data_IF_651884935341
#
_entry.id   IF_651884935341
#
_cell.length_a   1.000
_cell.length_b   1.000
_cell.length_c   1.000
_cell.angle_alpha   90.00
_cell.angle_beta   90.00
_cell.angle_gamma   90.00
#
_symmetry.space_group_name_H-M   'P 1'
#
loop_
_entity.id
_entity.type
_entity.pdbx_description
1 polymer ?
#
# COMPACT_ATOMS: atom_id res chain seq x y z
N UNK A 1 -20.47 -38.27 -24.81
CA UNK A 1 -19.85 -37.63 -23.51
C UNK A 1 -19.25 -36.16 -24.82
N UNK A 2 -20.20 -35.01 -24.67
CA UNK A 2 -19.97 -33.65 -25.48
C UNK A 2 -18.64 -33.55 -24.57
N UNK A 3 -17.44 -33.55 -24.65
CA UNK A 3 -16.85 -32.49 -24.34
C UNK A 3 -16.94 -31.06 -24.53
N UNK A 4 -16.97 -29.91 -23.51
CA UNK A 4 -17.48 -28.76 -23.54
C UNK A 4 -15.80 -28.67 -23.40
N UNK A 5 -14.91 -27.64 -24.40
CA UNK A 5 -13.67 -26.81 -24.80
C UNK A 5 -14.17 -26.31 -23.24
N UNK A 6 -13.17 -26.36 -22.19
CA UNK A 6 -12.69 -25.73 -21.82
C UNK A 6 -12.18 -24.62 -21.90
N UNK A 7 -13.02 -22.76 -21.91
CA UNK A 7 -12.36 -21.62 -22.88
C UNK A 7 -11.20 -21.27 -21.26
N UNK A 8 -10.46 -21.57 -21.78
CA UNK A 8 -9.17 -20.96 -20.76
C UNK A 8 -9.28 -19.58 -20.96
N UNK A 9 -9.05 -18.55 -19.63
CA UNK A 9 -9.54 -17.36 -19.66
C UNK A 9 -8.50 -16.59 -20.60
N UNK A 10 -9.32 -15.59 -21.10
CA UNK A 10 -8.62 -14.79 -22.27
C UNK A 10 -7.52 -14.57 -21.12
N UNK A 11 -6.18 -14.73 -21.95
CA UNK A 11 -5.18 -14.37 -20.91
C UNK A 11 -4.90 -12.60 -21.18
N UNK A 12 -5.47 -12.06 -20.63
CA UNK A 12 -5.76 -10.42 -20.87
C UNK A 12 -3.88 -9.47 -20.36
N UNK A 13 -3.42 -8.83 -21.00
CA UNK A 13 -2.22 -7.83 -21.37
C UNK A 13 -2.65 -6.84 -20.85
N UNK A 14 -1.58 -6.00 -20.09
CA UNK A 14 -1.83 -4.80 -19.31
C UNK A 14 -2.23 -3.82 -20.48
N UNK A 15 -3.57 -3.28 -20.02
CA UNK A 15 -3.83 -2.06 -21.15
C UNK A 15 -4.42 -0.71 -20.24
N UNK A 16 -4.44 0.11 -21.24
CA UNK A 16 -4.25 1.64 -21.05
C UNK A 16 -5.88 1.89 -20.08
N UNK A 17 -6.80 1.13 -20.52
CA UNK A 17 -7.94 1.61 -19.44
C UNK A 17 -7.94 0.73 -18.22
N UNK A 18 -7.16 -0.47 -18.16
CA UNK A 18 -6.46 -1.16 -16.82
C UNK A 18 -5.85 0.24 -15.85
N UNK A 19 -5.03 0.92 -16.67
CA UNK A 19 -3.95 1.64 -15.88
C UNK A 19 -5.07 3.18 -15.99
N UNK A 20 -5.98 3.72 -16.57
CA UNK A 20 -6.61 4.96 -16.62
C UNK A 20 -7.99 4.46 -15.48
N UNK A 21 -8.34 3.51 -15.48
CA UNK A 21 -9.18 3.11 -14.20
C UNK A 21 -8.80 3.39 -12.66
N UNK A 22 -7.45 2.79 -12.94
CA UNK A 22 -6.79 3.34 -11.28
C UNK A 22 -6.47 4.83 -11.39
N UNK A 23 -6.34 5.74 -12.32
CA UNK A 23 -5.85 7.23 -12.24
C UNK A 23 -7.11 8.07 -12.43
N UNK A 24 -8.01 7.05 -11.87
CA UNK A 24 -9.49 7.83 -11.40
C UNK A 24 -9.25 9.50 -10.46
N UNK A 25 -8.29 8.93 -9.21
CA UNK A 25 -7.66 10.02 -8.64
C UNK A 25 -7.06 11.18 -9.42
N UNK A 26 -6.32 10.70 -10.62
CA UNK A 26 -5.88 11.86 -10.94
C UNK A 26 -6.47 12.08 -12.17
N UNK A 27 -7.77 12.54 -11.79
CA UNK A 27 -8.52 12.54 -13.75
C UNK A 27 -8.58 12.04 -14.38
N UNK A 28 -8.37 10.98 -14.26
CA UNK A 28 -7.86 9.91 -15.65
C UNK A 28 -6.79 10.68 -16.56
N UNK A 29 -5.53 11.65 -16.08
CA UNK A 29 -4.69 12.03 -16.39
C UNK A 29 -3.64 10.91 -16.47
N UNK A 30 -2.95 10.40 -17.22
CA UNK A 30 -2.07 9.46 -17.03
C UNK A 30 -0.62 9.98 -17.22
N UNK A 31 -0.21 11.28 -17.68
CA UNK A 31 1.00 11.78 -17.99
C UNK A 31 1.66 12.30 -16.89
N UNK A 32 0.67 12.74 -15.90
CA UNK A 32 1.18 13.34 -14.44
C UNK A 32 1.15 12.08 -13.42
N UNK A 33 0.59 10.83 -13.99
CA UNK A 33 0.79 9.67 -13.23
C UNK A 33 2.22 9.80 -12.23
N UNK A 34 2.11 9.44 -10.79
CA UNK A 34 3.37 8.76 -9.77
C UNK A 34 3.33 7.68 -9.95
N UNK A 35 2.19 7.21 -9.33
CA UNK A 35 1.87 5.55 -8.79
C UNK A 35 0.84 5.06 -9.21
N UNK A 36 1.09 3.88 -9.45
CA UNK A 36 0.02 2.73 -10.12
C UNK A 36 -0.03 1.33 -8.79
N UNK A 37 -1.34 1.26 -8.43
CA UNK A 37 -1.37 -0.11 -8.02
C UNK A 37 -2.50 -1.20 -8.91
N UNK A 38 -1.43 -1.62 -9.48
CA UNK A 38 -2.62 -3.25 -9.90
C UNK A 38 -2.66 -4.43 -9.60
N UNK A 39 -2.70 -4.57 -8.13
CA UNK A 39 -2.96 -5.95 -7.46
C UNK A 39 -4.03 -6.86 -8.22
N UNK A 40 -3.39 -8.13 -8.28
CA UNK A 40 -4.63 -9.26 -8.51
C UNK A 40 -5.41 -8.76 -9.42
N UNK A 41 -4.95 -7.88 -11.04
CA UNK A 41 -5.86 -7.71 -11.96
C UNK A 41 -5.83 -8.54 -13.38
N UNK A 42 -5.29 -10.06 -12.40
CA UNK A 42 -5.12 -11.14 -13.65
C UNK A 42 -4.47 -10.67 -14.66
N UNK A 43 -3.40 -10.06 -14.38
CA UNK A 43 -2.55 -9.31 -15.95
C UNK A 43 -1.30 -10.39 -16.33
N UNK A 44 -1.37 -10.90 -17.31
CA UNK A 44 -0.53 -11.91 -17.61
C UNK A 44 0.68 -11.11 -18.82
N UNK A 45 1.07 -10.25 -18.82
CA UNK A 45 2.09 -10.06 -19.47
C UNK A 45 1.86 -8.49 -19.52
N UNK A 46 3.14 -7.33 -19.45
CA UNK A 46 3.12 -5.94 -19.92
C UNK A 46 2.95 -5.95 -21.30
N UNK A 47 2.58 -4.41 -21.62
CA UNK A 47 2.71 -4.17 -22.66
C UNK A 47 3.25 -2.21 -22.76
N UNK A 48 3.85 -1.73 -23.42
CA UNK A 48 4.07 -0.77 -23.44
C UNK A 48 3.78 0.52 -23.43
N UNK A 49 2.24 0.66 -22.58
CA UNK A 49 1.28 1.38 -22.08
C UNK A 49 1.61 2.17 -20.86
N UNK A 50 2.73 1.31 -20.02
CA UNK A 50 3.08 2.35 -19.09
C UNK A 50 4.46 3.44 -19.54
N UNK A 51 5.57 2.39 -20.60
CA UNK A 51 6.21 3.87 -21.11
C UNK A 51 5.62 4.89 -21.93
N UNK A 52 4.61 4.62 -22.32
CA UNK A 52 4.16 5.46 -23.89
C UNK A 52 3.22 6.68 -23.48
N UNK A 53 2.34 6.21 -22.13
CA UNK A 53 1.45 7.30 -21.17
C UNK A 53 1.54 7.42 -20.01
N UNK A 54 2.95 7.46 -19.36
CA UNK A 54 2.93 7.57 -17.91
C UNK A 54 4.68 7.40 -17.20
N UNK A 55 5.35 8.74 -18.12
CA UNK A 55 6.70 9.15 -18.08
C UNK A 55 7.33 9.57 -16.81
N UNK A 56 5.96 9.89 -15.79
CA UNK A 56 6.52 10.54 -13.83
C UNK A 56 6.42 9.48 -13.46
N UNK A 57 6.10 7.97 -14.03
CA UNK A 57 5.83 6.81 -12.31
C UNK A 57 7.09 6.44 -11.86
N UNK A 58 7.03 6.78 -10.12
CA UNK A 58 7.95 6.31 -9.45
C UNK A 58 7.73 5.38 -8.68
N UNK A 59 5.93 4.89 -8.89
CA UNK A 59 5.99 3.87 -8.14
C UNK A 59 4.86 3.10 -8.65
N UNK A 60 5.44 1.66 -9.00
CA UNK A 60 4.51 0.67 -9.93
C UNK A 60 4.38 -0.32 -8.34
N UNK A 61 3.02 -0.89 -8.10
CA UNK A 61 2.48 -1.87 -7.68
C UNK A 61 1.88 -3.00 -8.54
N UNK A 62 2.71 -4.24 -8.89
CA UNK A 62 1.77 -5.66 -9.71
C UNK A 62 1.88 -6.69 -9.41
N UNK A 63 1.56 -6.32 -8.16
CA UNK A 63 2.25 -7.93 -7.19
C UNK A 63 0.49 -8.70 -7.23
N UNK A 64 1.15 -10.03 -7.08
CA UNK A 64 0.02 -11.13 -7.44
C UNK A 64 -0.91 -11.07 -9.05
N UNK A 65 0.26 -10.98 -9.88
CA UNK A 65 -0.55 -10.90 -11.24
C UNK A 65 0.24 -12.16 -11.80
N UNK A 66 -0.11 -12.56 -13.04
CA UNK A 66 0.91 -13.56 -13.95
C UNK A 66 1.61 -13.44 -14.89
N UNK A 67 2.62 -12.34 -14.31
CA UNK A 67 3.60 -11.41 -15.57
C UNK A 67 4.57 -12.90 -15.62
N UNK A 68 5.21 -12.96 -16.90
CA UNK A 68 5.91 -13.93 -16.90
C UNK A 68 7.65 -13.01 -16.81
N UNK A 69 7.34 -12.15 -18.18
CA UNK A 69 8.73 -11.56 -18.54
C UNK A 69 8.54 -9.59 -18.12
N UNK A 70 9.58 -9.62 -17.23
CA UNK A 70 9.93 -8.14 -17.10
C UNK A 70 10.23 -7.39 -18.52
N UNK A 71 9.30 -6.98 -19.38
CA UNK A 71 9.19 -5.94 -20.56
C UNK A 71 8.64 -4.68 -20.37
N UNK A 72 9.13 -3.51 -21.43
CA UNK A 72 8.29 -2.32 -21.61
C UNK A 72 8.32 -1.61 -20.19
N UNK A 73 9.45 -1.65 -19.32
CA UNK A 73 9.81 -0.61 -18.64
C UNK A 73 11.18 0.82 -18.48
N UNK A 74 11.56 -0.03 -19.51
CA UNK A 74 13.38 0.48 -19.73
C UNK A 74 12.92 1.81 -19.68
N UNK A 75 12.09 2.43 -20.29
CA UNK A 75 11.98 4.00 -20.88
C UNK A 75 11.36 4.88 -19.09
N UNK A 76 10.91 3.76 -18.33
CA UNK A 76 10.50 4.79 -17.10
C UNK A 76 11.64 5.28 -15.99
N UNK A 77 12.40 6.15 -17.00
CA UNK A 77 13.63 6.81 -15.80
C UNK A 77 13.26 7.68 -14.24
N UNK A 78 11.85 7.51 -14.26
CA UNK A 78 11.62 8.28 -13.17
C UNK A 78 11.23 7.31 -12.16
N UNK A 79 11.07 6.01 -12.64
CA UNK A 79 11.05 4.52 -11.44
C UNK A 79 11.37 4.53 -10.50
N UNK A 80 11.08 4.55 -9.05
CA UNK A 80 11.84 4.57 -7.69
C UNK A 80 11.58 3.57 -7.32
N UNK A 81 10.34 2.60 -6.88
CA UNK A 81 9.92 1.18 -6.24
C UNK A 81 9.08 0.57 -7.66
N UNK A 82 9.53 -0.78 -7.68
CA UNK A 82 8.90 -1.87 -8.66
C UNK A 82 8.75 -2.91 -7.34
N UNK A 83 7.42 -3.21 -7.52
CA UNK A 83 6.79 -4.60 -6.61
C UNK A 83 6.39 -5.18 -8.02
N UNK A 84 6.58 -6.44 -8.11
CA UNK A 84 6.03 -7.84 -9.14
C UNK A 84 6.19 -9.20 -7.83
N UNK A 85 6.39 -8.86 -6.97
CA UNK A 85 6.11 -10.29 -5.95
C UNK A 85 4.88 -10.76 -6.56
N UNK A 86 5.06 -12.34 -6.29
CA UNK A 86 4.04 -12.82 -6.82
C UNK A 86 3.56 -12.97 -8.29
N UNK A 87 4.69 -13.39 -8.77
CA UNK A 87 4.26 -13.20 -10.62
C UNK A 87 4.86 -15.00 -10.75
N UNK A 88 5.25 -14.87 -12.39
CA UNK A 88 6.16 -15.98 -13.24
C UNK A 88 6.86 -15.36 -14.04
N UNK A 89 7.70 -14.69 -12.76
CA UNK A 89 8.92 -14.03 -13.59
C UNK A 89 9.72 -14.95 -13.48
N UNK A 90 10.91 -15.44 -14.55
CA UNK A 90 11.59 -16.13 -14.77
C UNK A 90 13.16 -15.96 -14.72
N UNK A 91 13.26 -14.55 -15.28
CA UNK A 91 14.61 -13.98 -15.37
C UNK A 91 14.55 -12.66 -15.10
N UNK A 92 15.49 -12.29 -14.96
CA UNK A 92 15.64 -10.41 -14.71
C UNK A 92 15.91 -9.81 -15.62
N UNK A 93 15.29 -9.40 -16.38
CA UNK A 93 15.77 -8.11 -17.84
C UNK A 93 15.18 -6.89 -17.92
N UNK A 94 14.98 -6.09 -18.76
CA UNK A 94 14.28 -4.77 -19.19
C UNK A 94 14.19 -3.78 -18.38
N UNK A 95 14.79 -3.78 -17.05
CA UNK A 95 15.31 -2.71 -16.44
C UNK A 95 16.35 -1.57 -16.55
N UNK A 96 17.30 -2.10 -17.48
CA UNK A 96 18.27 -1.29 -17.52
C UNK A 96 18.45 -0.01 -17.74
N UNK A 97 17.02 0.56 -18.38
CA UNK A 97 16.89 2.10 -18.46
C UNK A 97 16.14 2.96 -17.10
N UNK A 98 15.81 2.08 -15.92
CA UNK A 98 15.69 2.49 -15.30
C UNK A 98 16.28 2.98 -14.16
N UNK A 99 16.98 3.84 -14.82
CA UNK A 99 18.19 4.81 -13.76
C UNK A 99 17.85 5.04 -12.41
N UNK A 100 16.74 5.52 -12.18
CA UNK A 100 16.40 5.89 -10.89
C UNK A 100 15.72 5.14 -9.59
N UNK A 101 15.67 3.30 -10.00
CA UNK A 101 15.29 2.64 -9.50
C UNK A 101 15.89 2.19 -8.21
N UNK A 102 15.15 2.64 -7.03
CA UNK A 102 15.96 2.09 -5.91
C UNK A 102 15.52 0.95 -5.01
N UNK A 103 14.33 0.37 -5.07
CA UNK A 103 13.87 -0.84 -4.66
C UNK A 103 13.02 -1.61 -5.75
N UNK A 104 13.56 -2.74 -5.75
CA UNK A 104 12.90 -3.85 -6.48
C UNK A 104 12.57 -4.72 -5.93
N UNK A 105 11.14 -5.47 -5.42
CA UNK A 105 10.51 -6.39 -5.20
C UNK A 105 10.05 -7.75 -6.19
N UNK A 106 11.03 -8.68 -6.33
CA UNK A 106 10.81 -10.17 -7.19
C UNK A 106 10.26 -11.22 -5.96
N UNK A 107 9.96 -10.80 -5.00
CA UNK A 107 9.22 -11.88 -3.99
C UNK A 107 8.40 -13.27 -4.84
N UNK A 108 8.72 -14.35 -4.34
CA UNK A 108 8.06 -15.52 -4.95
C UNK A 108 7.50 -15.59 -6.06
N UNK A 109 8.99 -15.71 -7.33
CA UNK A 109 8.88 -15.66 -8.55
C UNK A 109 9.45 -16.82 -9.09
N UNK A 110 9.86 -17.16 -10.15
CA UNK A 110 10.17 -18.44 -10.63
C UNK A 110 11.76 -17.70 -11.08
N UNK A 111 12.33 -17.41 -10.61
CA UNK A 111 14.04 -16.85 -11.05
C UNK A 111 14.70 -18.16 -10.18
N UNK A 112 15.03 -19.05 -11.56
CA UNK A 112 16.11 -20.10 -11.14
C UNK A 112 17.33 -19.54 -11.64
N UNK A 113 17.44 -18.81 -12.83
CA UNK A 113 18.94 -18.27 -13.47
C UNK A 113 19.22 -17.27 -12.92
N UNK A 114 20.03 -17.22 -11.58
CA UNK A 114 20.12 -15.87 -10.40
C UNK A 114 21.48 -15.51 -11.67
N UNK A 115 22.41 -15.81 -12.28
CA UNK A 115 23.19 -14.60 -13.15
C UNK A 115 22.57 -13.62 -13.91
N UNK A 116 21.08 -13.61 -14.71
CA UNK A 116 20.17 -13.07 -14.96
C UNK A 116 20.50 -11.36 -14.18
N UNK A 117 20.86 -11.07 -13.00
CA UNK A 117 20.71 -9.78 -11.75
C UNK A 117 21.82 -9.56 -12.53
N UNK A 118 22.66 -9.67 -13.32
CA UNK A 118 23.73 -8.55 -13.98
C UNK A 118 23.32 -7.66 -14.98
N UNK A 119 22.03 -7.84 -15.24
CA UNK A 119 21.11 -6.56 -16.34
C UNK A 119 21.17 -5.58 -15.32
N UNK A 120 20.81 -5.34 -13.77
CA UNK A 120 20.49 -4.45 -12.37
C UNK A 120 21.93 -3.42 -12.05
N UNK A 121 23.11 -4.48 -13.16
CA UNK A 121 24.93 -3.21 -12.65
C UNK A 121 24.30 -2.31 -12.98
N UNK A 122 23.90 -1.50 -14.12
CA UNK A 122 23.75 -0.50 -14.78
C UNK A 122 22.71 0.57 -13.54
N UNK A 123 21.95 -0.13 -12.84
CA UNK A 123 20.99 0.41 -11.73
C UNK A 123 21.64 0.92 -10.74
N UNK A 124 22.37 2.02 -10.67
CA UNK A 124 23.38 2.43 -9.67
C UNK A 124 22.71 3.11 -8.68
N UNK A 125 21.49 3.07 -8.56
CA UNK A 125 20.74 3.98 -7.04
C UNK A 125 19.68 2.35 -7.09
N UNK A 126 20.30 1.12 -6.93
CA UNK A 126 19.03 0.07 -6.68
C UNK A 126 20.02 -0.29 -5.35
N UNK A 127 19.19 0.07 -3.99
CA UNK A 127 19.49 0.11 -2.82
C UNK A 127 18.77 -1.50 -2.28
N UNK A 128 17.59 -1.73 -2.51
CA UNK A 128 17.22 -2.74 -2.22
C UNK A 128 16.56 -3.43 -3.12
N UNK A 129 16.50 -5.01 -2.75
CA UNK A 129 16.34 -6.15 -3.49
C UNK A 129 15.92 -7.16 -2.84
N UNK A 130 14.49 -8.01 -3.68
CA UNK A 130 13.87 -8.97 -2.65
C UNK A 130 13.78 -9.93 -3.80
N UNK A 131 14.47 -11.23 -3.21
CA UNK A 131 14.26 -12.51 -4.03
C UNK A 131 13.92 -13.60 -3.44
N UNK A 132 13.72 -13.67 -2.10
CA UNK A 132 12.99 -14.36 -1.40
C UNK A 132 12.09 -15.77 -1.97
N UNK A 133 11.93 -16.85 -1.59
CA UNK A 133 11.01 -17.33 -2.11
C UNK A 133 10.96 -17.89 -3.98
N UNK A 134 12.13 -17.05 -4.40
CA UNK A 134 12.73 -18.06 -6.00
C UNK A 134 12.90 -19.30 -6.02
N UNK A 135 13.52 -19.89 -6.71
CA UNK A 135 14.14 -21.31 -6.81
C UNK A 135 15.56 -21.11 -6.52
N UNK A 136 16.22 -20.06 -7.26
CA UNK A 136 17.59 -19.56 -6.36
C UNK A 136 17.86 -19.12 -5.31
N UNK A 137 17.16 -19.03 -4.60
CA UNK A 137 17.67 -18.60 -3.14
C UNK A 137 17.64 -20.16 -2.25
N UNK A 138 17.89 -21.03 -3.10
CA UNK A 138 18.22 -22.45 -2.56
C UNK A 138 19.35 -22.92 -2.67
N UNK A 139 20.16 -21.65 -3.93
CA UNK A 139 21.79 -21.88 -4.03
C UNK A 139 22.39 -22.13 -3.16
N UNK A 140 23.83 -22.87 -2.95
CA UNK A 140 24.46 -22.46 -2.18
C UNK A 140 25.57 -20.96 -2.67
N UNK A 141 25.57 -20.19 -1.51
CA UNK A 141 26.85 -18.95 -2.16
C UNK A 141 25.64 -18.19 -2.98
N UNK A 142 24.16 -17.72 -2.76
CA UNK A 142 23.18 -17.53 -3.42
C UNK A 142 23.25 -15.31 -3.01
N UNK A 143 23.50 -15.41 -1.88
CA UNK A 143 23.29 -14.18 -1.48
C UNK A 143 24.93 -13.33 -2.07
N UNK A 144 25.91 -14.60 -1.26
CA UNK A 144 26.91 -13.85 -2.10
C UNK A 144 27.34 -13.70 -3.09
N UNK A 145 27.02 -14.52 -4.20
CA UNK A 145 27.22 -14.00 -5.64
C UNK A 145 26.21 -12.55 -5.80
N UNK A 146 24.97 -12.67 -5.34
CA UNK A 146 24.31 -11.41 -5.75
C UNK A 146 24.94 -10.12 -4.97
N UNK A 147 25.29 -10.18 -4.08
CA UNK A 147 25.90 -9.09 -3.43
C UNK A 147 27.34 -8.47 -4.14
N UNK A 148 28.16 -9.52 -4.69
CA UNK A 148 29.85 -9.37 -5.59
C UNK A 148 29.13 -9.06 -6.87
N UNK A 149 27.92 -9.30 -7.23
CA UNK A 149 27.75 -8.99 -8.34
C UNK A 149 26.99 -7.69 -8.64
N UNK A 150 26.39 -7.28 -7.32
CA UNK A 150 25.60 -5.98 -7.13
C UNK A 150 26.30 -4.97 -6.23
N UNK A 151 27.24 -4.61 -6.46
CA UNK A 151 28.02 -3.65 -5.25
C UNK A 151 27.38 -2.51 -4.95
N UNK A 152 26.05 -1.90 -5.63
CA UNK A 152 25.14 -0.71 -4.81
C UNK A 152 24.31 -1.06 -4.00
N UNK A 153 24.02 -2.23 -3.98
CA UNK A 153 23.48 -2.73 -2.65
C UNK A 153 23.28 -2.51 -1.25
N UNK A 154 22.36 -1.91 -0.34
CA UNK A 154 22.66 -1.83 0.81
C UNK A 154 21.79 -2.83 1.35
N UNK A 155 20.31 -3.11 1.18
CA UNK A 155 19.34 -4.26 1.91
C UNK A 155 19.41 -5.39 0.43
N UNK A 156 19.79 -6.50 0.94
CA UNK A 156 19.12 -8.20 -0.02
C UNK A 156 18.32 -9.01 1.40
N UNK A 157 17.35 -9.05 0.38
CA UNK A 157 16.16 -9.73 0.97
C UNK A 157 15.50 -9.62 2.80
N UNK A 158 15.64 -8.09 2.83
CA UNK A 158 15.86 -7.38 4.06
C UNK A 158 16.65 -7.38 5.10
N UNK A 159 17.67 -8.44 4.64
CA UNK A 159 19.35 -7.68 5.67
C UNK A 159 20.17 -7.16 4.91
N UNK A 160 20.54 -5.87 5.90
CA UNK A 160 21.45 -4.92 5.67
C UNK A 160 22.90 -5.50 5.11
N UNK A 161 23.48 -5.55 3.97
CA UNK A 161 24.39 -5.69 3.16
C UNK A 161 25.73 -4.80 3.63
N UNK A 162 26.57 -6.05 4.79
CA UNK A 162 27.99 -5.77 5.44
C UNK A 162 29.02 -5.30 4.46
N UNK A 163 29.84 -3.98 5.04
CA UNK A 163 30.74 -4.00 3.71
C UNK A 163 32.06 -5.06 3.99
N UNK A 164 32.12 -5.96 4.84
CA UNK A 164 33.41 -7.12 4.75
C UNK A 164 32.50 -8.43 3.93
N UNK A 165 31.00 -8.25 4.00
CA UNK A 165 30.86 -9.81 3.06
C UNK A 165 30.97 -8.87 1.59
N UNK A 166 30.13 -7.61 1.42
CA UNK A 166 30.90 -7.16 -0.23
C UNK A 166 32.08 -7.40 -0.47
N UNK A 167 33.17 -7.32 0.28
CA UNK A 167 34.53 -7.66 -0.46
C UNK A 167 34.93 -8.65 -0.81
N UNK A 168 34.30 -9.72 0.44
CA UNK A 168 34.56 -11.47 0.60
C UNK A 168 33.69 -11.77 -0.81
N UNK A 169 32.73 -11.56 -1.04
CA UNK A 169 31.71 -11.86 -2.42
C UNK A 169 32.42 -11.10 -3.34
N UNK A 170 32.88 -10.07 -3.50
CA UNK A 170 33.82 -9.61 -4.54
C UNK A 170 35.03 -10.45 -4.95
N UNK A 171 35.70 -10.53 -4.56
CA UNK A 171 37.14 -11.83 -4.20
C UNK A 171 36.62 -13.09 -5.17
N UNK A 172 35.65 -13.48 -4.28
CA UNK A 172 34.82 -14.79 -4.84
C UNK A 172 34.39 -15.02 -5.92
N UNK A 173 34.06 -13.62 -6.70
CA UNK A 173 32.62 -13.83 -7.55
C UNK A 173 33.01 -14.67 -8.62
N UNK A 174 34.27 -14.95 -9.71
CA UNK A 174 34.15 -15.80 -10.28
C UNK A 174 34.25 -16.90 -9.85
N UNK A 175 34.20 -17.40 -8.56
CA UNK A 175 33.84 -19.06 -7.91
C UNK A 175 32.76 -18.58 -7.80
N UNK A 176 31.93 -18.17 -6.92
CA UNK A 176 30.17 -18.10 -7.05
C UNK A 176 29.88 -18.23 -8.29
N UNK A 177 30.72 -17.77 -9.00
CA UNK A 177 29.93 -17.67 -10.64
C UNK A 177 29.29 -18.79 -11.45
N UNK A 178 30.76 -19.52 -11.02
CA UNK A 178 30.55 -20.76 -11.62
C UNK A 178 30.04 -21.55 -10.67
N UNK A 179 30.18 -21.67 -9.33
CA UNK A 179 29.48 -22.84 -8.45
C UNK A 179 27.73 -22.42 -9.10
N UNK A 180 26.98 -20.93 -9.32
CA UNK A 180 26.16 -20.53 -9.66
C UNK A 180 25.52 -21.60 -10.92
N UNK A 181 26.26 -21.42 -11.89
CA UNK A 181 26.06 -21.87 -13.04
C UNK A 181 25.99 -23.71 -13.01
N UNK A 182 27.00 -24.63 -12.35
CA UNK A 182 26.85 -25.73 -12.32
C UNK A 182 25.53 -25.92 -11.05
N UNK A 183 25.01 -25.06 -10.19
CA UNK A 183 23.78 -25.81 -9.46
C UNK A 183 22.22 -25.38 -10.42
N UNK A 184 22.69 -23.91 -11.70
CA UNK A 184 21.48 -24.02 -12.33
C UNK A 184 21.17 -24.96 -13.41
N UNK A 185 22.16 -25.74 -14.36
CA UNK A 185 22.27 -27.06 -14.86
C UNK A 185 21.77 -27.89 -14.69
N UNK A 186 22.04 -28.13 -13.41
CA UNK A 186 21.80 -29.24 -12.59
C UNK A 186 20.12 -29.16 -11.29
N UNK A 187 19.56 -27.66 -12.00
CA UNK A 187 18.10 -28.05 -11.42
C UNK A 187 17.33 -28.30 -12.22
N UNK A 188 16.77 -28.83 -11.47
CA UNK A 188 15.34 -29.79 -12.17
C UNK A 188 14.17 -28.73 -11.86
N UNK A 189 13.28 -28.46 -12.79
CA UNK A 189 12.26 -27.11 -12.95
C UNK A 189 10.90 -28.45 -11.88
N UNK A 190 10.55 -27.79 -10.46
CA UNK A 190 9.22 -28.31 -10.14
C UNK A 190 8.25 -27.58 -10.20
N UNK A 191 7.14 -27.99 -11.07
CA UNK A 191 6.00 -27.44 -10.87
C UNK A 191 5.51 -26.80 -9.97
N UNK A 192 5.80 -25.48 -9.34
CA UNK A 192 4.76 -24.79 -8.46
C UNK A 192 3.45 -24.28 -8.57
N UNK A 193 2.54 -24.64 -8.10
CA UNK A 193 1.49 -23.94 -8.30
C UNK A 193 0.76 -22.46 -7.08
N UNK A 194 0.07 -22.18 -7.87
CA UNK A 194 -0.65 -20.86 -7.51
C UNK A 194 -0.43 -20.64 -5.29
N UNK A 195 -0.97 -21.80 -5.06
CA UNK A 195 -0.91 -21.80 -3.58
C UNK A 195 -0.13 -22.21 -3.00
N UNK A 196 0.69 -22.92 -3.17
CA UNK A 196 2.22 -23.05 -2.65
C UNK A 196 2.74 -21.54 -2.03
N UNK A 197 2.77 -20.68 -3.49
CA UNK A 197 3.66 -19.30 -3.29
C UNK A 197 2.98 -18.52 -2.86
N UNK A 198 1.19 -18.55 -2.49
CA UNK A 198 1.02 -17.52 -1.44
C UNK A 198 0.75 -18.19 -0.15
N UNK A 199 1.17 -19.16 -0.13
CA UNK A 199 1.44 -19.68 1.74
C UNK A 199 3.48 -19.52 1.40
N UNK A 200 3.99 -19.40 0.86
CA UNK A 200 5.62 -19.45 1.09
C UNK A 200 5.57 -18.00 1.31
N UNK A 201 4.81 -17.30 0.23
CA UNK A 201 4.61 -15.53 0.62
C UNK A 201 4.29 -15.46 2.54
N UNK A 202 3.10 -15.85 3.18
CA UNK A 202 2.31 -15.51 4.10
C UNK A 202 3.52 -15.40 4.98
N UNK A 203 4.02 -16.73 4.65
CA UNK A 203 5.28 -17.40 6.06
C UNK A 203 6.16 -16.49 5.63
N UNK A 204 6.77 -15.87 4.58
CA UNK A 204 8.09 -14.75 4.70
C UNK A 204 7.09 -13.39 5.43
N UNK A 205 5.90 -13.26 5.18
CA UNK A 205 5.35 -12.14 6.09
C UNK A 205 5.17 -12.02 7.16
N UNK A 206 5.28 -13.32 7.68
CA UNK A 206 4.96 -13.67 9.04
C UNK A 206 6.28 -13.64 10.32
N UNK A 207 7.38 -14.03 9.40
CA UNK A 207 8.78 -14.00 9.53
C UNK A 207 9.53 -12.38 9.77
N UNK A 208 9.04 -11.69 9.03
CA UNK A 208 8.99 -10.42 8.72
C UNK A 208 8.37 -9.64 9.77
N UNK A 209 6.99 -9.89 9.89
CA UNK A 209 6.43 -9.69 11.46
C UNK A 209 6.47 -9.80 12.60
N UNK A 210 7.42 -11.03 12.54
CA UNK A 210 8.37 -11.48 13.90
C UNK A 210 9.52 -10.81 14.00
N UNK A 211 10.62 -10.94 12.92
CA UNK A 211 11.56 -10.31 13.07
C UNK A 211 11.96 -8.79 13.23
N UNK A 212 10.93 -7.49 12.36
CA UNK A 212 10.74 -6.73 12.71
C UNK A 212 10.85 -6.03 14.38
N UNK A 213 12.40 -4.89 14.66
CA UNK A 213 11.95 -4.47 15.69
C UNK A 213 10.09 -3.89 16.05
N UNK A 214 9.73 -4.01 17.18
CA UNK A 214 8.86 -3.13 18.09
C UNK A 214 8.82 -1.74 17.46
N UNK A 215 7.69 -1.40 16.90
CA UNK A 215 7.95 0.32 16.28
C UNK A 215 8.38 1.06 17.75
N UNK A 216 9.44 2.15 17.52
CA UNK A 216 10.49 2.59 18.28
C UNK A 216 8.70 3.11 19.67
N UNK A 217 9.14 2.32 21.07
CA UNK A 217 8.26 2.91 21.72
C UNK A 217 8.25 4.15 22.21
N UNK A 218 7.56 5.11 21.67
CA UNK A 218 7.48 6.34 22.10
C UNK A 218 7.18 5.95 23.78
N UNK A 219 7.56 7.30 24.22
CA UNK A 219 8.24 7.23 26.02
C UNK A 219 6.77 7.00 27.00
N UNK A 220 5.69 7.64 26.32
CA UNK A 220 4.34 7.58 27.03
C UNK A 220 3.89 6.09 27.46
N UNK A 221 4.18 4.81 26.26
CA UNK A 221 4.08 3.40 26.10
C UNK A 221 3.26 2.17 27.41
N UNK A 222 3.89 2.73 28.61
CA UNK A 222 3.97 2.53 29.68
C UNK A 222 2.10 1.81 30.38
N UNK A 223 1.76 1.15 29.29
CA UNK A 223 0.19 0.27 30.15
C UNK A 223 -0.22 0.14 28.65
N UNK A 224 0.28 -0.87 28.52
CA UNK A 224 -0.30 -1.88 27.79
C UNK A 224 -1.43 -2.37 27.35
N UNK A 225 -2.37 -2.24 26.29
CA UNK A 225 -3.57 -3.21 25.84
C UNK A 225 -3.66 -3.12 24.36
N UNK A 226 -3.36 -4.25 24.10
CA UNK A 226 -3.67 -4.62 22.76
C UNK A 226 -4.43 -3.72 22.03
N UNK A 227 -4.15 -2.85 20.86
CA UNK A 227 -5.23 -2.24 19.63
C UNK A 227 -5.27 -3.57 18.57
N UNK A 228 -6.18 -4.65 19.16
CA UNK A 228 -7.37 -4.35 17.43
C UNK A 228 -7.80 -3.41 17.22
N UNK A 229 -7.65 -3.05 15.62
CA UNK A 229 -8.58 -2.47 15.05
C UNK A 229 -9.86 -2.61 15.47
N UNK A 230 -10.21 -1.34 16.82
CA UNK A 230 -12.03 -1.84 17.07
C UNK A 230 -12.09 -0.81 15.72
N UNK A 231 -13.52 -1.87 15.47
CA UNK A 231 -14.71 -0.99 14.80
C UNK A 231 -14.97 -0.39 15.09
N UNK A 232 -15.12 0.85 14.36
CA UNK A 232 -15.85 2.44 15.51
C UNK A 232 -17.26 2.22 16.12
N UNK A 233 -17.64 2.66 17.26
CA UNK A 233 -18.17 2.51 17.80
C UNK A 233 -19.90 2.35 17.74
N UNK A 234 -20.36 1.32 17.47
CA UNK A 234 -22.05 1.47 16.77
C UNK A 234 -22.62 2.27 17.69
N UNK A 235 -22.64 3.32 17.62
CA UNK A 235 -23.77 4.41 18.11
C UNK A 235 -23.65 4.18 19.85
N UNK A 236 -24.73 4.54 20.09
CA UNK A 236 -24.60 4.31 21.68
C UNK A 236 -24.77 2.75 22.04
N UNK A 237 -23.76 2.60 22.96
CA UNK A 237 -23.70 0.94 24.06
C UNK A 237 -24.91 0.89 24.29
N UNK A 238 -25.25 -0.52 25.03
CA UNK A 238 -26.28 -0.92 25.25
C UNK A 238 -26.66 -0.16 26.44
N UNK A 239 -26.02 0.65 27.55
CA UNK A 239 -26.41 1.28 28.38
C UNK A 239 -26.35 2.57 28.19
N UNK A 240 -26.35 2.94 26.95
CA UNK A 240 -27.23 4.48 26.38
C UNK A 240 -25.98 5.45 26.46
N UNK A 241 -24.55 5.00 26.86
CA UNK A 241 -23.45 5.77 26.42
C UNK A 241 -22.95 6.27 25.44
N UNK A 242 -22.87 7.12 25.20
CA UNK A 242 -21.64 7.50 23.63
C UNK A 242 -20.35 8.05 23.83
N UNK A 243 -19.50 7.49 23.05
CA UNK A 243 -18.20 7.09 22.98
C UNK A 243 -17.84 8.55 22.35
N UNK A 244 -17.02 8.98 22.39
CA UNK A 244 -16.46 10.30 21.42
C UNK A 244 -15.43 9.77 20.59
N UNK A 245 -15.34 9.74 19.45
CA UNK A 245 -14.18 9.01 18.34
C UNK A 245 -13.87 9.98 17.08
N UNK A 246 -12.49 10.07 17.14
CA UNK A 246 -12.15 10.95 15.60
C UNK A 246 -11.68 10.13 14.93
N UNK A 247 -12.08 8.95 14.55
CA UNK A 247 -10.75 8.29 13.15
C UNK A 247 -10.46 8.79 11.86
N UNK A 248 -11.18 10.08 12.00
CA UNK A 248 -11.02 10.43 10.38
C UNK A 248 -9.69 11.73 10.88
N UNK A 249 -9.35 12.28 12.39
CA UNK A 249 -8.64 13.41 12.34
C UNK A 249 -9.13 14.61 12.43
N UNK A 250 -9.90 14.70 11.71
CA UNK A 250 -10.86 15.96 11.29
C UNK A 250 -10.86 17.09 11.99
N UNK A 251 -10.12 18.04 11.75
CA UNK A 251 -10.68 19.59 12.79
C UNK A 251 -11.80 19.96 12.50
N UNK A 252 -12.61 19.71 13.97
CA UNK A 252 -13.66 20.41 14.48
C UNK A 252 -13.78 21.72 15.29
N UNK A 253 -14.67 22.41 15.27
CA UNK A 253 -14.73 23.70 15.95
C UNK A 253 -16.27 24.08 16.38
N UNK A 254 -16.94 24.47 17.79
CA UNK A 254 -18.11 24.59 18.02
C UNK A 254 -17.70 25.80 18.14
N UNK A 255 -19.37 26.97 17.27
CA UNK A 255 -19.82 28.12 17.41
C UNK A 255 -20.88 28.29 18.36
N UNK A 256 -21.34 28.95 19.42
CA UNK A 256 -22.64 29.21 20.15
C UNK A 256 -23.37 30.32 19.56
N UNK A 257 -24.12 30.32 19.17
CA UNK A 257 -25.19 31.43 19.23
C UNK A 257 -26.54 30.94 20.04
N UNK A 258 -26.96 32.44 20.58
CA UNK A 258 -27.95 31.68 21.20
C UNK A 258 -28.98 31.18 21.29
N UNK A 259 -29.36 30.80 20.16
CA UNK A 259 -30.54 29.42 19.94
C UNK A 259 -30.07 28.38 18.92
N UNK A 260 -28.87 28.75 17.85
CA UNK A 260 -28.29 27.81 17.33
C UNK A 260 -26.77 27.55 17.84
N UNK A 261 -26.51 25.84 17.87
CA UNK A 261 -25.05 25.38 17.96
C UNK A 261 -24.96 24.95 16.42
N UNK A 262 -23.16 25.36 16.34
CA UNK A 262 -22.93 25.02 15.19
C UNK A 262 -21.75 24.33 15.21
N UNK A 263 -21.63 23.39 14.64
CA UNK A 263 -20.00 22.29 14.26
C UNK A 263 -19.78 22.79 12.99
N UNK A 264 -18.44 23.36 12.69
CA UNK A 264 -17.98 23.44 11.74
C UNK A 264 -16.39 22.35 11.49
N UNK A 265 -16.49 21.45 11.07
CA UNK A 265 -15.52 19.84 10.52
C UNK A 265 -15.19 20.45 9.36
N UNK A 266 -13.87 20.55 9.45
CA UNK A 266 -12.78 20.35 8.09
C UNK A 266 -12.62 18.86 7.47
N UNK A 267 -14.02 18.66 6.59
CA UNK A 267 -13.52 17.62 5.86
C UNK A 267 -12.70 17.85 4.17
N UNK A 268 -12.64 17.04 3.53
CA UNK A 268 -11.80 16.63 2.17
C UNK A 268 -12.49 17.72 1.02
N UNK A 269 -11.99 18.66 0.82
CA UNK A 269 -12.40 19.41 -0.16
C UNK A 269 -13.03 18.50 -1.34
N UNK A 270 -12.41 17.60 -1.52
CA UNK A 270 -12.91 16.79 -3.17
C UNK A 270 -13.46 15.71 -2.66
N UNK A 271 -14.34 15.96 -1.66
CA UNK A 271 -14.99 14.58 -0.95
C UNK A 271 -17.05 14.54 -2.21
N UNK A 272 -17.49 13.98 -2.36
CA UNK A 272 -18.87 14.07 -2.76
C UNK A 272 -19.38 14.14 -1.61
N UNK A 273 -20.60 14.91 -1.51
CA UNK A 273 -21.83 15.00 -0.91
C UNK A 273 -22.62 13.93 -0.40
N UNK A 274 -22.80 12.61 -1.35
CA UNK A 274 -22.91 11.59 -1.38
C UNK A 274 -22.30 10.46 -0.39
N UNK A 275 -21.19 10.58 -0.61
CA UNK A 275 -20.40 9.86 0.37
C UNK A 275 -20.10 10.45 1.86
N UNK A 276 -21.10 11.75 2.61
CA UNK A 276 -21.16 11.84 3.54
C UNK A 276 -22.25 11.37 3.96
N UNK A 277 -22.42 10.28 5.38
CA UNK A 277 -23.67 10.24 6.38
C UNK A 277 -23.52 11.38 7.50
N UNK A 278 -25.03 11.79 7.95
CA UNK A 278 -24.85 12.82 8.62
C UNK A 278 -25.78 11.63 9.66
N UNK A 279 -25.42 11.54 10.95
CA UNK A 279 -26.63 11.48 11.95
C UNK A 279 -26.63 12.58 13.16
N UNK A 280 -27.99 13.10 13.34
CA UNK A 280 -27.73 14.18 14.32
C UNK A 280 -28.90 13.33 15.60
N UNK A 281 -28.63 13.41 16.60
CA UNK A 281 -29.34 13.24 18.01
C UNK A 281 -29.42 14.02 18.94
N UNK A 282 -30.49 14.14 19.73
CA UNK A 282 -30.48 15.05 20.75
C UNK A 282 -28.99 15.42 21.46
N UNK A 283 -28.55 14.08 21.89
CA UNK A 283 -27.44 14.26 22.69
C UNK A 283 -25.85 14.17 21.88
N UNK A 284 -26.02 13.60 20.72
CA UNK A 284 -24.75 13.29 20.21
C UNK A 284 -24.84 13.66 18.44
N UNK A 285 -23.61 13.37 17.83
CA UNK A 285 -23.89 13.71 16.06
C UNK A 285 -23.05 12.96 15.87
N UNK A 286 -23.02 11.96 14.57
CA UNK A 286 -21.98 10.93 14.16
C UNK A 286 -22.29 10.90 12.33
N UNK A 287 -20.71 11.63 11.76
CA UNK A 287 -20.15 12.30 10.88
C UNK A 287 -19.64 10.90 10.45
N UNK A 288 -20.18 10.57 9.30
CA UNK A 288 -19.26 9.33 8.77
C UNK A 288 -18.76 9.09 7.27
N UNK A 289 -17.32 9.75 7.00
CA UNK A 289 -16.95 10.05 5.65
C UNK A 289 -15.59 9.05 5.50
N UNK A 290 -15.96 8.60 4.17
CA UNK A 290 -15.00 7.81 3.61
C UNK A 290 -14.12 6.53 4.41
N UNK A 291 -15.40 6.11 4.89
CA UNK A 291 -15.31 4.92 5.87
C UNK A 291 -14.44 5.22 7.47
N UNK A 292 -14.44 6.37 7.64
CA UNK A 292 -14.11 7.16 9.02
C UNK A 292 -14.99 7.39 9.49
N UNK A 293 -15.57 7.82 10.71
CA UNK A 293 -16.05 7.96 11.62
C UNK A 293 -15.41 9.15 12.26
N UNK A 294 -16.24 10.65 12.61
CA UNK A 294 -16.44 11.30 13.46
C UNK A 294 -17.54 11.13 14.70
N UNK A 295 -17.46 10.78 15.60
CA UNK A 295 -18.90 10.93 16.90
C UNK A 295 -18.27 11.91 17.73
N UNK A 296 -19.42 12.79 17.93
CA UNK A 296 -19.31 13.91 19.23
C UNK A 296 -20.36 13.94 20.06
N UNK A 297 -20.44 14.37 20.89
CA UNK A 297 -21.10 14.15 22.40
C UNK A 297 -21.31 15.67 21.98
N UNK A 298 -23.02 16.13 22.07
CA UNK A 298 -23.47 17.65 21.76
C UNK A 298 -23.30 18.12 23.38
N UNK A 299 -22.80 19.32 23.22
CA UNK A 299 -22.84 20.18 23.93
C UNK A 299 -23.90 20.91 25.11
N UNK A 300 -24.93 20.83 24.58
CA UNK A 300 -26.74 20.95 24.62
C UNK A 300 -27.41 20.14 23.79
N UNK A 301 -28.55 19.81 24.33
CA UNK A 301 -29.40 19.01 23.63
C UNK A 301 -29.96 20.15 22.65
N UNK A 302 -30.00 19.29 21.42
CA UNK A 302 -30.44 20.27 19.95
C UNK A 302 -31.50 19.09 19.68
N UNK A 303 -32.70 20.20 19.38
CA UNK A 303 -33.92 19.16 17.61
C UNK A 303 -33.32 18.68 16.77
N UNK A 304 -33.93 17.61 16.86
CA UNK A 304 -33.54 16.70 15.42
C UNK A 304 -34.65 17.61 14.03
N UNK A 305 -35.76 17.97 14.77
CA UNK A 305 -36.67 18.56 13.80
C UNK A 305 -36.26 19.82 12.75
N UNK A 306 -35.02 20.65 13.39
CA UNK A 306 -34.31 21.59 12.98
C UNK A 306 -33.28 21.91 12.99
N UNK A 307 -32.11 20.78 12.14
CA UNK A 307 -30.79 20.41 11.53
C UNK A 307 -30.35 20.59 10.15
N UNK A 308 -29.89 21.79 9.63
CA UNK A 308 -29.03 22.36 8.72
C UNK A 308 -27.94 22.04 8.72
N UNK A 309 -27.53 20.52 7.71
CA UNK A 309 -25.78 20.47 7.03
C UNK A 309 -26.11 21.39 5.70
N UNK A 310 -24.63 22.40 5.74
CA UNK A 310 -24.18 23.21 4.81
C UNK A 310 -22.60 22.54 4.38
N UNK A 311 -22.47 22.24 3.35
CA UNK A 311 -20.89 21.97 2.74
C UNK A 311 -20.40 22.84 1.75
N UNK A 312 -19.68 23.86 2.31
CA UNK A 312 -18.88 24.97 1.71
C UNK A 312 -18.22 24.28 0.22
N UNK A 313 -18.25 24.09 -0.77
CA UNK A 313 -18.09 24.45 -1.89
C UNK A 313 -16.78 24.71 -2.61
N UNK A 314 -16.37 26.15 -1.37
CA UNK A 314 -15.33 26.37 -2.04
C UNK A 314 -13.81 25.98 -0.92
N UNK A 315 -14.51 25.69 0.15
CA UNK A 315 -13.11 25.39 1.54
C UNK A 315 -13.31 23.81 1.65
N UNK A 316 -14.11 22.94 1.26
CA UNK A 316 -14.86 21.75 1.91
C UNK A 316 -15.36 21.21 3.17
N UNK A 317 -15.38 22.80 3.67
CA UNK A 317 -15.61 22.27 5.25
C UNK A 317 -17.33 22.45 5.26
N UNK A 318 -17.39 21.25 6.25
CA UNK A 318 -19.26 20.59 6.28
C UNK A 318 -19.42 21.59 8.01
N UNK A 319 -20.44 22.52 7.88
CA UNK A 319 -20.97 23.12 8.64
C UNK A 319 -22.59 22.67 9.19
N UNK A 320 -22.65 22.04 10.24
CA UNK A 320 -23.64 21.65 10.70
C UNK A 320 -24.04 22.63 11.98
N UNK A 321 -25.37 23.42 11.38
CA UNK A 321 -26.20 24.09 12.30
C UNK A 321 -27.37 23.38 12.89
N UNK A 322 -27.60 23.41 14.17
CA UNK A 322 -28.72 22.65 15.41
C UNK A 322 -29.18 23.45 15.75
N UNK A 323 -30.51 23.50 16.31
CA UNK A 323 -31.44 24.23 16.88
C UNK A 323 -31.32 23.94 18.53
N UNK A 324 -31.15 24.49 19.57
CA UNK A 324 -31.08 24.15 20.87
C UNK A 324 -32.13 23.76 21.48
N UNK A 325 -32.17 23.06 22.08
CA UNK A 325 -33.70 22.59 22.94
C UNK A 325 -33.83 23.64 24.12
N UNK A 326 -32.58 23.33 24.94
CA UNK A 326 -32.60 23.86 26.41
C UNK A 326 -31.37 25.18 26.14
N UNK A 327 -31.77 26.42 26.86
CA UNK A 327 -31.11 27.57 27.26
C UNK A 327 -29.84 27.61 27.94
N UNK A 328 -29.74 26.88 28.82
CA UNK A 328 -28.42 26.17 29.74
C UNK A 328 -27.03 26.56 29.02
N UNK A 329 -26.12 27.30 29.80
CA UNK A 329 -24.94 27.72 29.17
C UNK A 329 -23.91 26.89 28.62
N UNK A 330 -22.94 27.04 27.54
CA UNK A 330 -22.17 26.34 26.83
C UNK A 330 -21.30 25.50 28.32
N UNK A 331 -21.27 23.99 28.15
CA UNK A 331 -20.66 23.74 29.22
C UNK A 331 -19.29 22.96 28.39
N UNK A 332 -18.03 23.53 28.40
CA UNK A 332 -16.94 23.03 27.14
C UNK A 332 -16.80 21.75 27.94
N UNK A 333 -16.53 20.91 26.61
CA UNK A 333 -16.11 19.72 26.67
C UNK A 333 -14.63 19.67 25.62
N UNK A 334 -13.75 19.68 25.97
CA UNK A 334 -12.68 18.23 25.64
C UNK A 334 -11.60 19.16 24.29
N UNK A 335 -10.50 19.67 24.22
CA UNK A 335 -9.79 19.98 23.48
C UNK A 335 -9.54 18.72 22.11
N UNK A 336 -9.25 18.56 21.08
CA UNK A 336 -8.75 17.66 20.07
C UNK A 336 -7.94 17.02 20.49
N UNK A 337 -7.33 16.97 21.25
CA UNK A 337 -6.45 15.71 22.33
C UNK A 337 -6.86 15.21 23.03
N UNK A 338 -8.29 14.75 23.57
CA UNK A 338 -8.83 14.38 24.30
C UNK A 338 -9.54 13.00 23.79
N UNK A 339 -9.38 13.28 22.32
CA UNK A 339 -10.38 12.21 21.99
C UNK A 339 -10.05 10.67 21.45
N UNK A 340 -9.95 10.10 21.81
CA UNK A 340 -9.36 8.62 21.65
C UNK A 340 -9.65 7.94 20.52
#
# INVERSE_FOLDING_TARGET
>A
MTENPVQLPKQEKLTVEKVRKRAEHNDGVLYTLEEVAMHQDEIFGLTNVLEVNCPKLKIIYLQNNYIPKIEYLSKLTQLEYLNLALNNIEIVEGLEGCEKLNKLDLTCNFIVDITSVKSLQGNYNLKELYLIGNPCDKFEGYRDFVIGTLPQLEVFDGAEVKPSERNLAKRNLAVLKQKMIDQIAMYEPKNYTPEERLETWKSIEETKKKNSPPPPKDPHDEYGTNLKVKAPPAGPDASGRIIQCNQGKWNFKWKDEKDLLILDVAINRYLDTSQIQIDVNPTWVRIEAKGKVLQLILPNEVSIDNVEALRSETSGNLVLKMQKIDKSPFIRYKTPADIV
#
